data_IF_876170661913
#
_entry.id   IF_876170661913
#
_cell.length_a   1.000
_cell.length_b   1.000
_cell.length_c   1.000
_cell.angle_alpha   90.00
_cell.angle_beta   90.00
_cell.angle_gamma   90.00
#
_symmetry.space_group_name_H-M   'P 1'
#
loop_
_entity.id
_entity.type
_entity.pdbx_description
1 polymer ?
#
# COMPACT_ATOMS: atom_id res chain seq x y z
N UNK A 1 -51.67 -22.65 48.83
CA UNK A 1 -52.53 -24.18 49.21
C UNK A 1 -50.91 -24.51 48.37
N UNK A 2 -50.76 -25.83 49.05
CA UNK A 2 -50.02 -27.54 49.02
C UNK A 2 -49.37 -27.42 48.05
N UNK A 3 -47.99 -27.55 47.31
CA UNK A 3 -47.39 -28.72 47.99
C UNK A 3 -47.06 -29.43 45.96
N UNK A 4 -45.98 -30.09 45.65
CA UNK A 4 -44.75 -30.51 46.16
C UNK A 4 -43.96 -30.84 45.06
N UNK A 5 -42.77 -30.54 44.63
CA UNK A 5 -41.59 -31.11 45.65
C UNK A 5 -40.52 -31.96 44.44
N UNK A 6 -39.48 -31.98 45.07
CA UNK A 6 -38.24 -32.88 44.35
C UNK A 6 -37.14 -32.80 44.98
N UNK A 7 -37.38 -33.56 46.22
CA UNK A 7 -35.77 -34.38 46.94
C UNK A 7 -35.38 -35.59 45.81
N UNK A 8 -33.64 -35.49 45.70
CA UNK A 8 -33.53 -36.81 46.53
C UNK A 8 -32.13 -36.47 46.75
N UNK A 9 -31.33 -36.85 47.65
CA UNK A 9 -30.15 -37.04 47.68
C UNK A 9 -29.65 -38.35 47.96
N UNK A 10 -28.32 -38.63 47.77
CA UNK A 10 -27.41 -39.93 47.95
C UNK A 10 -27.30 -40.76 46.87
N UNK A 11 -26.52 -41.38 46.80
CA UNK A 11 -24.66 -41.40 47.06
C UNK A 11 -24.25 -42.93 47.07
N UNK A 12 -22.97 -43.02 47.14
CA UNK A 12 -22.18 -44.17 46.51
C UNK A 12 -22.09 -44.89 45.28
N UNK A 13 -20.98 -45.37 44.95
CA UNK A 13 -19.39 -45.16 45.07
C UNK A 13 -18.87 -46.76 44.01
N UNK A 14 -18.11 -46.55 43.29
CA UNK A 14 -17.21 -47.41 42.47
C UNK A 14 -16.28 -46.68 41.25
N UNK A 15 -15.05 -46.34 41.57
CA UNK A 15 -14.39 -47.47 41.61
C UNK A 15 -13.15 -47.39 39.95
N UNK A 16 -12.32 -46.57 40.01
CA UNK A 16 -10.70 -46.65 39.21
C UNK A 16 -10.78 -46.40 37.49
N UNK A 17 -9.95 -46.29 37.24
CA UNK A 17 -8.45 -45.23 37.50
C UNK A 17 -7.91 -44.31 36.63
N UNK A 18 -6.99 -43.58 37.31
CA UNK A 18 -6.67 -42.12 36.77
C UNK A 18 -5.57 -42.21 35.41
N UNK A 19 -5.85 -41.60 34.47
CA UNK A 19 -4.68 -41.57 33.38
C UNK A 19 -3.31 -40.74 33.94
N UNK A 20 -2.56 -41.75 34.49
CA UNK A 20 -1.18 -41.10 35.06
C UNK A 20 -0.30 -40.61 33.62
N UNK A 21 -0.03 -39.21 33.19
CA UNK A 21 0.76 -38.98 32.79
C UNK A 21 2.14 -39.01 33.72
N UNK A 22 3.30 -39.74 33.02
CA UNK A 22 4.51 -40.23 33.17
C UNK A 22 5.74 -39.67 32.19
N UNK A 23 6.16 -38.55 32.83
CA UNK A 23 7.48 -37.81 31.87
C UNK A 23 9.18 -39.33 31.93
N UNK A 24 8.96 -39.57 30.36
CA UNK A 24 9.85 -40.12 30.21
C UNK A 24 11.08 -39.85 30.73
N UNK A 25 11.80 -40.67 31.06
CA UNK A 25 13.55 -40.07 31.17
C UNK A 25 14.21 -40.42 30.41
N UNK A 26 15.39 -38.99 30.56
CA UNK A 26 16.82 -39.24 29.93
C UNK A 26 17.54 -40.89 29.64
N UNK A 27 17.46 -40.80 27.62
CA UNK A 27 18.46 -42.34 27.35
C UNK A 27 19.72 -41.35 26.57
N UNK A 28 20.99 -40.92 27.13
CA UNK A 28 21.94 -41.05 27.37
C UNK A 28 21.59 -40.58 25.32
N UNK A 29 22.83 -39.52 24.74
CA UNK A 29 23.04 -39.03 23.37
C UNK A 29 24.28 -39.84 23.17
N UNK A 30 24.74 -40.84 22.80
CA UNK A 30 25.58 -41.91 22.36
C UNK A 30 26.47 -40.86 21.26
N UNK A 31 27.43 -39.69 21.17
CA UNK A 31 27.84 -39.03 20.34
C UNK A 31 28.61 -40.35 19.15
N UNK A 32 28.06 -39.75 17.86
CA UNK A 32 29.01 -40.81 16.84
C UNK A 32 28.99 -39.36 15.87
N UNK A 33 30.35 -39.21 15.29
CA UNK A 33 30.26 -37.96 14.39
C UNK A 33 30.17 -38.10 12.99
N UNK A 34 29.33 -37.97 12.77
CA UNK A 34 28.84 -37.74 10.92
C UNK A 34 29.77 -36.71 10.24
N UNK A 35 30.41 -37.27 9.27
CA UNK A 35 31.58 -36.06 8.57
C UNK A 35 30.55 -34.74 8.04
N UNK A 36 31.47 -33.67 8.36
CA UNK A 36 31.18 -32.93 7.67
C UNK A 36 31.68 -32.42 6.05
N UNK A 37 30.05 -32.71 5.52
CA UNK A 37 30.93 -32.42 4.02
C UNK A 37 31.31 -30.79 3.34
N UNK A 38 32.13 -30.51 3.79
CA UNK A 38 32.70 -29.45 3.04
C UNK A 38 32.82 -29.19 1.29
N UNK A 39 31.16 -28.23 0.91
CA UNK A 39 31.04 -27.97 -0.50
C UNK A 39 32.38 -26.85 -0.73
N UNK A 40 33.32 -27.48 -1.25
CA UNK A 40 33.73 -26.16 -1.78
C UNK A 40 33.61 -25.18 -2.65
N UNK A 41 32.96 -24.62 -3.25
CA UNK A 41 33.06 -23.31 -4.00
C UNK A 41 34.31 -23.29 -5.42
N UNK A 42 34.77 -23.46 -6.21
CA UNK A 42 35.79 -23.00 -6.91
C UNK A 42 35.79 -21.62 -7.57
N UNK A 43 35.68 -20.75 -7.38
CA UNK A 43 35.70 -19.05 -8.03
C UNK A 43 36.85 -19.48 -9.36
N UNK A 44 36.15 -19.80 -10.50
CA UNK A 44 37.43 -19.73 -11.38
C UNK A 44 36.81 -18.46 -12.43
N UNK A 45 37.58 -17.21 -12.32
CA UNK A 45 37.45 -16.39 -13.65
C UNK A 45 37.30 -16.68 -15.08
N UNK A 46 36.62 -16.48 -15.78
CA UNK A 46 37.79 -15.54 -16.68
C UNK A 46 37.03 -14.37 -17.28
N UNK A 47 37.35 -13.46 -17.83
CA UNK A 47 37.40 -12.04 -19.12
C UNK A 47 36.26 -12.52 -20.28
N UNK A 48 35.40 -11.39 -19.88
CA UNK A 48 35.36 -11.18 -21.68
C UNK A 48 33.97 -11.13 -22.14
N UNK A 49 33.19 -10.12 -22.13
CA UNK A 49 32.59 -9.64 -23.54
C UNK A 49 31.73 -8.14 -22.98
N UNK A 50 32.47 -7.33 -23.82
CA UNK A 50 32.04 -5.55 -24.19
C UNK A 50 30.54 -5.21 -24.40
N UNK A 51 30.27 -4.19 -23.93
CA UNK A 51 28.73 -3.83 -24.57
C UNK A 51 27.70 -3.43 -23.65
N UNK A 52 27.96 -2.43 -22.98
CA UNK A 52 26.75 -0.99 -22.38
C UNK A 52 27.16 -0.51 -21.97
N UNK A 53 27.06 0.95 -22.51
CA UNK A 53 27.59 1.89 -22.68
C UNK A 53 27.48 2.49 -21.02
N UNK A 54 28.59 3.02 -20.55
CA UNK A 54 28.69 3.45 -19.42
C UNK A 54 27.76 4.61 -19.00
N UNK A 55 26.54 4.65 -18.50
CA UNK A 55 25.94 5.82 -17.36
C UNK A 55 27.21 6.49 -16.72
N UNK A 56 27.61 7.40 -16.83
CA UNK A 56 28.74 7.98 -16.29
C UNK A 56 28.42 7.70 -14.60
N UNK A 57 29.35 7.28 -14.10
CA UNK A 57 30.04 6.81 -13.03
C UNK A 57 29.95 7.96 -12.13
N UNK A 58 28.73 7.70 -11.13
CA UNK A 58 28.32 8.29 -10.20
C UNK A 58 29.64 8.58 -8.97
N UNK A 59 30.12 9.29 -8.71
CA UNK A 59 30.76 9.38 -7.62
C UNK A 59 30.05 9.53 -6.28
N UNK A 60 30.58 8.44 -5.33
CA UNK A 60 30.05 8.03 -4.28
C UNK A 60 29.97 9.08 -3.36
N UNK A 61 30.89 10.22 -3.52
CA UNK A 61 30.86 11.13 -2.81
C UNK A 61 29.63 12.48 -3.01
N UNK A 62 29.26 12.44 -4.25
CA UNK A 62 28.21 13.31 -4.46
C UNK A 62 26.89 12.94 -4.46
N UNK A 63 27.01 13.52 -2.88
CA UNK A 63 25.27 12.99 -2.09
C UNK A 63 24.29 13.64 -3.17
N UNK A 64 23.50 12.73 -3.51
CA UNK A 64 22.40 12.79 -4.64
C UNK A 64 21.17 13.59 -3.80
N UNK A 65 21.21 13.22 -1.70
CA UNK A 65 20.29 13.95 -1.00
C UNK A 65 20.10 15.23 -1.72
N UNK A 66 21.30 16.65 -1.64
CA UNK A 66 21.17 17.71 -1.91
C UNK A 66 20.45 18.05 -3.89
N UNK A 67 20.76 16.88 -4.59
CA UNK A 67 20.50 17.64 -6.03
C UNK A 67 19.29 17.06 -6.40
N UNK A 68 18.31 17.94 -6.35
CA UNK A 68 16.91 17.74 -7.05
C UNK A 68 16.97 17.37 -8.42
N UNK A 69 16.86 16.19 -8.61
CA UNK A 69 16.87 15.27 -9.92
C UNK A 69 15.95 15.35 -11.08
N UNK A 70 15.09 16.00 -10.60
CA UNK A 70 13.95 16.92 -11.19
C UNK A 70 13.12 17.90 -10.66
N UNK A 71 13.28 18.81 -11.15
CA UNK A 71 12.91 20.57 -10.24
C UNK A 71 11.89 21.01 -10.87
N UNK A 72 11.42 20.53 -12.03
CA UNK A 72 9.70 21.30 -12.61
C UNK A 72 9.09 20.29 -11.45
N UNK A 73 8.84 19.38 -11.30
CA UNK A 73 8.12 18.44 -10.60
C UNK A 73 8.36 18.44 -9.23
N UNK A 74 9.34 18.93 -8.87
CA UNK A 74 9.52 18.66 -7.43
C UNK A 74 8.83 20.33 -6.86
N UNK A 75 8.03 20.13 -5.47
CA UNK A 75 7.09 20.86 -4.58
C UNK A 75 7.91 21.89 -4.25
N UNK A 76 8.25 22.98 -4.67
CA UNK A 76 8.73 24.30 -3.65
C UNK A 76 8.31 24.42 -2.51
N UNK A 77 9.17 24.83 -1.36
CA UNK A 77 8.70 25.96 -0.35
C UNK A 77 8.35 24.79 0.72
N UNK A 78 8.71 24.00 0.88
CA UNK A 78 9.07 22.85 2.02
C UNK A 78 9.57 22.82 2.51
N UNK A 79 9.67 22.43 4.27
CA UNK A 79 10.99 23.37 4.96
C UNK A 79 10.57 22.70 6.52
N UNK A 80 11.55 22.97 7.43
CA UNK A 80 11.41 22.78 8.57
C UNK A 80 12.47 23.68 9.91
N UNK A 81 12.38 25.28 9.38
CA UNK A 81 12.78 26.01 10.15
C UNK A 81 12.45 26.63 11.23
N UNK A 82 11.05 26.58 11.04
CA UNK A 82 9.98 27.56 12.09
C UNK A 82 8.57 26.59 12.17
N UNK A 83 7.55 26.98 12.56
CA UNK A 83 6.42 26.74 13.00
C UNK A 83 5.45 27.02 11.52
N UNK A 84 5.57 27.97 11.17
CA UNK A 84 5.03 28.59 10.15
C UNK A 84 5.57 27.68 8.86
N UNK A 85 6.96 27.67 8.67
CA UNK A 85 7.02 26.68 7.72
C UNK A 85 6.60 25.36 7.46
N UNK A 86 6.46 25.03 8.54
CA UNK A 86 5.48 23.71 9.10
C UNK A 86 4.65 23.21 8.76
N UNK A 87 3.91 24.58 9.22
CA UNK A 87 2.18 24.43 8.56
C UNK A 87 1.96 24.94 7.61
N UNK A 88 2.84 25.65 6.83
CA UNK A 88 3.04 25.95 5.25
C UNK A 88 3.03 24.38 4.19
N UNK A 89 4.01 23.29 5.04
CA UNK A 89 4.25 22.21 4.27
C UNK A 89 3.28 21.24 4.36
N UNK A 90 2.69 21.22 5.61
CA UNK A 90 1.29 20.28 5.72
C UNK A 90 0.26 21.02 5.04
N UNK A 91 0.59 22.24 4.82
CA UNK A 91 -0.89 22.88 3.59
C UNK A 91 0.03 22.79 2.36
N UNK A 92 0.80 22.42 1.92
CA UNK A 92 1.46 22.18 0.32
C UNK A 92 1.15 21.61 0.07
N UNK A 93 1.08 20.15 0.84
CA UNK A 93 0.73 18.73 0.47
C UNK A 93 -0.41 18.34 0.72
N UNK A 94 -1.42 19.25 1.14
CA UNK A 94 -2.85 18.60 1.67
C UNK A 94 -3.53 18.02 0.34
N UNK A 95 -3.44 18.72 -0.35
CA UNK A 95 -3.77 18.42 -1.93
C UNK A 95 -3.46 17.10 -2.84
N UNK A 96 -2.36 16.16 -2.48
CA UNK A 96 -1.42 15.24 -2.70
C UNK A 96 -2.28 13.99 -1.68
N UNK A 97 -2.28 13.10 -2.02
CA UNK A 97 -2.41 11.65 -1.80
C UNK A 97 -2.23 11.75 -0.23
N UNK A 98 -2.51 10.82 1.02
CA UNK A 98 -2.13 10.65 2.36
C UNK A 98 -0.89 10.12 2.83
N UNK A 99 -0.83 9.14 1.21
CA UNK A 99 0.29 8.17 0.95
C UNK A 99 1.51 9.16 1.09
N UNK A 100 0.99 10.20 -0.02
CA UNK A 100 2.43 11.23 0.01
C UNK A 100 2.60 12.35 1.05
N UNK A 101 1.75 12.71 1.61
CA UNK A 101 1.48 13.71 2.33
C UNK A 101 2.19 13.29 3.79
N UNK A 102 2.09 11.81 4.28
CA UNK A 102 3.29 10.94 5.32
C UNK A 102 4.33 11.21 5.34
N UNK A 103 5.06 10.90 3.56
CA UNK A 103 6.59 10.82 2.93
C UNK A 103 6.79 12.37 3.23
N UNK A 104 6.34 12.86 2.79
CA UNK A 104 6.91 14.31 3.19
C UNK A 104 6.88 15.39 4.43
N UNK A 105 6.33 14.65 5.53
CA UNK A 105 5.54 15.24 6.35
C UNK A 105 6.89 14.45 7.14
N UNK A 106 7.08 13.21 7.24
CA UNK A 106 7.91 11.87 7.79
C UNK A 106 9.38 12.62 7.58
N UNK A 107 9.56 12.59 6.32
CA UNK A 107 11.23 13.58 6.00
C UNK A 107 11.08 14.56 6.31
N UNK A 108 10.45 15.55 6.94
CA UNK A 108 10.75 17.06 7.08
C UNK A 108 10.50 16.68 9.20
N UNK A 109 10.00 15.83 9.25
CA UNK A 109 10.01 15.41 10.59
C UNK A 109 11.52 15.00 11.29
N UNK A 110 11.94 13.70 10.12
CA UNK A 110 13.14 13.54 10.63
C UNK A 110 14.47 14.32 10.24
N UNK A 111 14.16 15.10 9.17
CA UNK A 111 15.20 16.01 8.94
C UNK A 111 15.71 17.11 10.29
N UNK A 112 14.27 17.71 10.79
CA UNK A 112 14.26 18.17 11.78
C UNK A 112 14.92 17.76 13.14
N UNK A 113 14.63 16.79 13.21
CA UNK A 113 14.92 15.61 14.07
C UNK A 113 16.36 15.08 14.66
N UNK A 114 16.78 15.23 13.29
CA UNK A 114 18.46 15.05 13.07
C UNK A 114 19.34 16.23 12.83
N UNK A 115 18.84 17.49 13.31
CA UNK A 115 19.02 18.68 12.43
C UNK A 115 20.51 19.00 13.59
N UNK A 116 21.49 19.10 13.17
CA UNK A 116 23.21 19.22 13.60
C UNK A 116 23.02 20.55 14.56
N UNK A 117 22.02 21.53 14.18
CA UNK A 117 21.62 22.66 15.29
C UNK A 117 20.03 22.75 15.25
N UNK A 118 20.06 22.51 16.78
CA UNK A 118 18.59 22.35 16.97
C UNK A 118 18.22 23.99 17.89
N UNK A 119 17.83 24.91 16.63
CA UNK A 119 17.06 25.72 17.61
C UNK A 119 15.21 25.38 17.89
N UNK A 120 15.27 26.32 19.01
CA UNK A 120 14.02 26.07 19.56
C UNK A 120 12.56 26.21 18.40
N UNK A 121 12.94 27.28 17.51
CA UNK A 121 12.04 26.95 16.44
C UNK A 121 11.75 25.46 15.63
N UNK A 122 13.00 25.03 15.08
CA UNK A 122 13.02 23.80 14.66
C UNK A 122 12.39 22.71 15.99
N UNK A 123 12.62 23.14 16.93
CA UNK A 123 12.00 21.40 17.83
C UNK A 123 10.37 22.37 17.81
N UNK A 124 10.36 23.39 17.55
CA UNK A 124 8.80 23.65 17.73
C UNK A 124 7.88 23.60 16.04
N UNK A 125 9.11 23.34 15.44
CA UNK A 125 8.06 22.87 13.98
C UNK A 125 8.33 21.07 13.76
N UNK A 126 9.23 20.58 14.51
CA UNK A 126 9.41 19.44 14.65
C UNK A 126 7.98 18.73 15.50
N UNK A 127 7.60 19.16 16.44
CA UNK A 127 6.07 19.06 17.37
C UNK A 127 4.95 18.96 16.82
N UNK A 128 5.18 19.92 15.43
CA UNK A 128 3.81 20.07 14.73
C UNK A 128 3.71 18.99 13.97
N UNK A 129 4.81 18.33 13.42
CA UNK A 129 5.24 16.90 12.36
C UNK A 129 4.73 15.96 13.14
N UNK A 130 5.57 15.78 14.22
CA UNK A 130 4.84 14.91 15.56
C UNK A 130 3.78 14.57 15.64
N UNK A 131 2.95 16.10 16.12
CA UNK A 131 1.71 16.05 16.13
C UNK A 131 0.65 15.02 14.83
N UNK A 132 1.03 16.15 13.94
CA UNK A 132 0.19 15.23 12.77
C UNK A 132 0.14 14.15 12.40
N UNK A 133 1.88 13.35 12.69
CA UNK A 133 2.00 12.29 12.33
C UNK A 133 1.54 10.75 13.59
N UNK A 134 1.50 11.52 14.81
CA UNK A 134 0.70 10.76 15.63
C UNK A 134 -1.27 10.88 15.50
N UNK A 135 -1.34 11.74 15.49
CA UNK A 135 -3.45 12.10 15.47
C UNK A 135 -3.88 12.13 14.26
N UNK A 136 -2.95 13.07 13.29
CA UNK A 136 -3.89 13.61 12.26
C UNK A 136 -3.97 12.41 11.03
N UNK A 137 -2.95 12.12 10.74
CA UNK A 137 -2.72 10.73 9.77
C UNK A 137 -2.84 9.74 9.76
N UNK A 138 -3.20 8.97 11.52
CA UNK A 138 -4.30 7.58 11.52
C UNK A 138 -5.42 8.21 11.77
N UNK A 139 -6.25 9.26 12.14
CA UNK A 139 -7.45 9.13 11.94
C UNK A 139 -7.86 9.53 10.35
N UNK A 140 -7.27 10.91 9.51
CA UNK A 140 -7.41 10.65 7.83
C UNK A 140 -7.38 9.07 7.55
N UNK A 141 -6.62 8.39 8.15
CA UNK A 141 -6.11 6.88 7.69
C UNK A 141 -7.23 5.72 7.32
N UNK A 142 -8.07 6.14 8.74
CA UNK A 142 -9.43 5.14 8.95
C UNK A 142 -10.02 6.03 8.33
N UNK A 143 -10.44 6.66 8.29
CA UNK A 143 -11.67 8.07 7.14
C UNK A 143 -11.53 7.05 5.68
N UNK A 144 -10.54 7.12 5.23
CA UNK A 144 -10.08 6.80 3.90
C UNK A 144 -10.75 5.97 3.36
N UNK A 145 -12.01 5.91 2.99
CA UNK A 145 -12.51 4.57 1.99
C UNK A 145 -10.95 4.22 1.27
N UNK A 146 -10.95 2.13 1.23
CA UNK A 146 -9.63 1.67 0.21
C UNK A 146 -10.26 0.51 -0.70
N UNK A 147 -10.11 0.85 -2.31
CA UNK A 147 -10.50 0.17 -3.22
C UNK A 147 -9.27 -0.52 -3.44
N UNK A 148 -8.92 -1.62 -2.75
CA UNK A 148 -7.90 -2.79 -3.35
C UNK A 148 -8.50 -4.03 -3.14
N UNK A 149 -7.82 -5.03 -3.97
CA UNK A 149 -6.69 -4.91 -4.54
C UNK A 149 -6.79 -3.80 -5.88
N UNK A 150 -5.72 -3.23 -6.33
CA UNK A 150 -5.81 -2.47 -7.34
C UNK A 150 -5.61 -3.30 -9.15
N UNK A 151 -6.69 -3.18 -9.79
CA UNK A 151 -6.08 -4.41 -11.04
C UNK A 151 -4.70 -4.38 -11.59
N UNK A 152 -4.52 -5.42 -11.71
CA UNK A 152 -3.13 -5.87 -12.45
C UNK A 152 -3.12 -4.79 -13.74
N UNK A 153 -1.81 -4.78 -14.04
CA UNK A 153 -1.58 -4.05 -15.15
C UNK A 153 -1.86 -4.63 -16.65
N UNK A 154 -1.46 -6.18 -16.57
CA UNK A 154 -2.07 -6.94 -17.05
C UNK A 154 -3.42 -7.01 -17.79
N UNK A 155 -4.42 -7.37 -16.70
CA UNK A 155 -5.52 -7.00 -16.71
C UNK A 155 -5.94 -5.61 -17.43
N UNK A 156 -5.46 -4.65 -16.45
CA UNK A 156 -5.52 -3.26 -17.87
C UNK A 156 -5.27 -3.49 -18.78
N UNK A 157 -4.36 -4.00 -19.14
CA UNK A 157 -3.97 -4.15 -20.77
C UNK A 157 -4.99 -4.68 -21.94
N UNK A 158 -5.43 -6.11 -20.83
CA UNK A 158 -6.60 -6.67 -21.79
C UNK A 158 -7.71 -5.61 -21.81
N UNK A 159 -8.59 -5.27 -20.94
CA UNK A 159 -9.86 -4.20 -20.96
C UNK A 159 -9.69 -3.06 -21.12
N UNK A 160 -8.03 -2.36 -21.53
CA UNK A 160 -8.39 -0.98 -21.85
C UNK A 160 -9.25 -0.73 -23.78
N UNK A 161 -9.19 -1.77 -24.45
CA UNK A 161 -9.72 -1.40 -25.73
C UNK A 161 -11.37 -2.01 -25.41
N UNK A 162 -11.89 -2.51 -24.33
CA UNK A 162 -13.23 -2.34 -23.99
C UNK A 162 -13.48 -0.73 -23.31
N UNK A 163 -12.47 -0.40 -22.94
CA UNK A 163 -13.11 0.91 -22.24
C UNK A 163 -12.92 2.12 -23.31
N UNK A 164 -11.95 1.90 -23.87
CA UNK A 164 -11.60 3.11 -25.55
C UNK A 164 -12.88 2.66 -26.28
N UNK A 165 -13.94 1.76 -26.29
CA UNK A 165 -15.00 1.35 -27.40
C UNK A 165 -16.34 1.65 -26.62
N UNK A 166 -15.99 1.94 -24.92
CA UNK A 166 -17.24 2.18 -23.76
C UNK A 166 -17.51 4.02 -24.31
N UNK A 167 -18.76 4.67 -24.67
CA UNK A 167 -19.38 6.09 -24.56
C UNK A 167 -19.10 6.43 -23.18
N UNK A 168 -18.68 7.56 -22.95
CA UNK A 168 -18.39 8.17 -21.68
C UNK A 168 -17.78 7.67 -20.57
N UNK A 169 -17.33 6.85 -20.88
CA UNK A 169 -16.27 6.59 -20.00
C UNK A 169 -14.64 7.16 -20.04
N UNK A 170 -14.18 7.57 -18.97
CA UNK A 170 -12.53 8.38 -19.32
C UNK A 170 -11.71 7.69 -19.15
N UNK A 171 -11.17 7.07 -19.91
CA UNK A 171 -9.97 6.43 -20.05
C UNK A 171 -8.60 6.93 -19.55
N UNK A 172 -8.48 8.54 -19.17
CA UNK A 172 -6.75 9.10 -18.69
C UNK A 172 -6.17 8.25 -17.66
N UNK A 173 -7.08 8.04 -16.87
CA UNK A 173 -6.26 6.76 -15.84
C UNK A 173 -5.68 5.45 -16.25
N UNK A 174 -6.58 5.06 -16.70
CA UNK A 174 -6.25 3.58 -17.66
C UNK A 174 -4.82 3.29 -18.52
N UNK A 175 -4.81 4.18 -19.39
CA UNK A 175 -4.07 4.58 -20.29
C UNK A 175 -2.82 4.87 -19.93
N UNK A 176 -2.79 6.08 -18.58
CA UNK A 176 -1.67 6.38 -17.79
C UNK A 176 -1.47 5.06 -17.38
N UNK A 177 -1.99 4.49 -16.57
CA UNK A 177 -2.00 3.30 -15.60
C UNK A 177 -0.98 2.06 -16.28
N UNK A 178 -1.22 1.76 -17.24
CA UNK A 178 -1.13 0.85 -18.27
C UNK A 178 0.48 1.61 -19.07
N UNK A 179 0.76 2.71 -19.17
CA UNK A 179 1.93 3.15 -19.90
C UNK A 179 3.09 3.28 -18.61
N UNK A 180 2.73 3.39 -17.22
CA UNK A 180 4.06 3.71 -16.59
C UNK A 180 4.77 2.53 -16.34
N UNK A 181 5.75 3.49 -15.65
CA UNK A 181 6.73 2.32 -15.71
C UNK A 181 7.01 1.24 -14.18
N UNK A 182 7.48 -0.03 -14.71
CA UNK A 182 7.34 -0.72 -13.82
C UNK A 182 7.70 -0.03 -12.04
N UNK A 183 6.99 -0.65 -11.07
CA UNK A 183 7.00 -0.24 -9.68
C UNK A 183 7.27 0.95 -9.62
N UNK A 184 6.70 2.07 -10.31
CA UNK A 184 6.53 3.81 -10.28
C UNK A 184 5.21 3.39 -9.47
N UNK A 185 4.90 4.20 -8.29
CA UNK A 185 3.87 4.48 -7.32
C UNK A 185 2.74 5.67 -7.58
N UNK A 186 1.72 5.21 -7.75
CA UNK A 186 0.66 6.11 -8.02
C UNK A 186 0.73 7.59 -7.23
N UNK A 187 1.18 7.22 -6.14
CA UNK A 187 1.24 8.18 -4.87
C UNK A 187 2.54 9.11 -5.16
N UNK A 188 3.45 8.80 -6.37
CA UNK A 188 4.48 9.65 -6.68
C UNK A 188 4.34 10.07 -8.24
N UNK A 189 3.12 9.86 -9.02
CA UNK A 189 2.83 10.44 -9.98
C UNK A 189 2.13 11.12 -10.30
N UNK A 190 2.04 12.75 -10.62
CA UNK A 190 1.12 13.58 -10.91
C UNK A 190 0.45 13.69 -11.83
N UNK A 191 -0.98 14.10 -11.91
CA UNK A 191 -2.03 13.98 -12.59
C UNK A 191 -1.78 15.12 -14.05
N UNK A 192 -1.19 16.18 -13.51
CA UNK A 192 -0.51 17.58 -14.07
C UNK A 192 0.70 17.52 -13.64
N UNK A 193 2.31 17.40 -14.17
CA UNK A 193 3.26 17.54 -14.07
C UNK A 193 3.27 19.01 -13.78
N UNK A 194 2.75 20.48 -14.69
CA UNK A 194 3.07 21.35 -14.37
C UNK A 194 2.39 21.76 -13.14
N UNK A 195 1.73 21.32 -12.48
CA UNK A 195 0.76 21.56 -10.96
C UNK A 195 1.48 20.78 -9.94
N UNK A 196 2.80 20.79 -9.30
CA UNK A 196 3.54 20.08 -8.71
C UNK A 196 2.88 19.86 -7.26
N UNK A 197 1.79 20.98 -6.69
CA UNK A 197 1.24 21.34 -5.42
C UNK A 197 -0.43 20.61 -5.39
N UNK A 198 -0.74 20.01 -6.80
CA UNK A 198 -2.29 19.53 -7.20
C UNK A 198 -2.08 17.63 -7.03
N UNK A 199 -3.03 17.48 -7.30
CA UNK A 199 -3.61 16.04 -6.95
C UNK A 199 -1.97 15.27 -7.79
N UNK A 200 -2.24 13.56 -7.36
CA UNK A 200 -1.37 12.35 -7.75
C UNK A 200 -2.56 11.68 -7.93
N UNK A 201 -1.80 10.61 -8.88
CA UNK A 201 -2.93 9.77 -9.48
C UNK A 201 -3.59 8.79 -8.22
N UNK A 202 -2.73 8.72 -6.98
CA UNK A 202 -3.11 8.00 -6.12
C UNK A 202 -4.59 8.88 -5.69
N UNK A 203 -4.49 10.18 -5.42
CA UNK A 203 -5.59 10.69 -4.66
C UNK A 203 -6.68 11.33 -5.78
N UNK A 204 -6.39 10.67 -7.02
CA UNK A 204 -7.28 11.36 -7.91
C UNK A 204 -8.28 9.86 -8.03
N UNK A 205 -7.33 8.87 -8.08
CA UNK A 205 -8.42 7.58 -8.12
C UNK A 205 -9.04 7.36 -7.02
N UNK A 206 -8.52 7.47 -5.98
CA UNK A 206 -9.63 7.26 -4.38
C UNK A 206 -10.55 7.81 -4.77
N UNK A 207 -10.39 9.51 -5.13
CA UNK A 207 -11.32 10.71 -4.90
C UNK A 207 -12.81 10.15 -6.17
N UNK A 208 -12.37 9.42 -7.27
CA UNK A 208 -13.24 9.33 -8.55
C UNK A 208 -14.11 8.34 -7.78
N UNK A 209 -13.46 6.65 -7.56
CA UNK A 209 -14.04 5.84 -6.72
C UNK A 209 -14.76 6.36 -5.96
N UNK A 210 -14.02 6.85 -4.13
CA UNK A 210 -15.34 7.17 -3.51
C UNK A 210 -16.63 8.18 -4.27
N UNK A 211 -16.79 8.77 -5.29
CA UNK A 211 -18.04 9.42 -6.31
C UNK A 211 -18.44 8.49 -6.33
N UNK A 212 -17.98 7.55 -7.24
CA UNK A 212 -18.37 6.29 -8.31
C UNK A 212 -19.41 5.03 -7.25
N UNK A 213 -18.90 5.36 -6.41
CA UNK A 213 -19.66 4.15 -5.40
C UNK A 213 -20.01 4.57 -3.63
N UNK A 214 -21.14 5.36 -3.93
CA UNK A 214 -21.90 5.94 -2.69
C UNK A 214 -21.61 4.91 -1.25
N UNK A 215 -21.38 5.85 -0.29
CA UNK A 215 -21.22 4.83 0.83
C UNK A 215 -22.10 4.11 2.10
N UNK A 216 -23.29 4.56 1.03
CA UNK A 216 -24.58 3.24 2.22
C UNK A 216 -24.53 1.96 1.47
N UNK A 217 -23.49 1.23 0.61
CA UNK A 217 -23.52 -0.09 0.26
C UNK A 217 -22.27 -0.29 0.16
N UNK A 218 -21.62 -1.06 0.75
CA UNK A 218 -19.94 -1.29 0.59
C UNK A 218 -20.19 -2.40 -0.18
N UNK A 219 -21.13 -3.03 -0.51
CA UNK A 219 -21.77 -4.50 -1.19
C UNK A 219 -22.57 -3.45 -2.50
N UNK A 220 -21.62 -3.27 -3.66
CA UNK A 220 -21.59 -2.69 -5.09
C UNK A 220 -22.32 -4.70 -5.52
N UNK A 221 -23.72 -3.89 -5.63
CA UNK A 221 -24.41 -5.23 -5.85
C UNK A 221 -24.39 -5.93 -7.13
N UNK A 222 -23.81 -7.11 -7.35
CA UNK A 222 -23.47 -7.88 -8.48
C UNK A 222 -24.18 -7.69 -9.85
N UNK A 223 -25.56 -7.58 -9.81
CA UNK A 223 -26.57 -6.98 -10.94
C UNK A 223 -26.03 -5.52 -11.33
N UNK A 224 -25.41 -5.00 -10.78
CA UNK A 224 -25.40 -4.04 -11.72
C UNK A 224 -23.44 -3.91 -12.39
N UNK A 225 -23.00 -4.87 -11.94
CA UNK A 225 -21.99 -4.96 -12.60
C UNK A 225 -21.82 -5.63 -14.37
N UNK A 226 -22.69 -6.43 -14.23
CA UNK A 226 -22.87 -7.40 -15.54
C UNK A 226 -24.21 -6.85 -16.43
N UNK A 227 -24.06 -6.86 -17.73
CA UNK A 227 -25.34 -6.79 -18.62
C UNK A 227 -25.57 -7.78 -18.64
N UNK A 228 -27.08 -7.98 -19.74
CA UNK A 228 -27.79 -9.24 -19.84
C UNK A 228 -27.13 -10.22 -20.51
N UNK A 229 -25.99 -9.63 -21.56
CA UNK A 229 -24.68 -10.78 -22.22
C UNK A 229 -23.82 -11.03 -21.19
N UNK A 230 -23.66 -10.84 -20.06
CA UNK A 230 -22.43 -11.08 -19.09
C UNK A 230 -21.37 -10.01 -19.04
N UNK A 231 -21.69 -9.04 -20.17
CA UNK A 231 -20.28 -8.63 -20.42
C UNK A 231 -20.24 -6.93 -18.63
N UNK A 232 -19.15 -6.49 -19.17
CA UNK A 232 -19.20 -5.30 -17.82
C UNK A 232 -20.18 -4.45 -18.60
N UNK A 233 -21.02 -3.96 -17.50
CA UNK A 233 -22.12 -3.04 -17.89
C UNK A 233 -21.20 -1.47 -17.90
N UNK A 234 -21.85 -0.61 -18.33
CA UNK A 234 -20.99 0.89 -18.46
C UNK A 234 -20.68 1.43 -16.70
N UNK A 235 -21.48 1.03 -15.86
CA UNK A 235 -21.29 1.27 -14.34
C UNK A 235 -20.11 0.94 -14.06
N UNK A 236 -19.83 -0.41 -14.12
CA UNK A 236 -18.52 -1.59 -13.89
C UNK A 236 -16.99 -1.23 -14.65
N UNK A 237 -17.47 -0.62 -16.18
CA UNK A 237 -16.26 -0.17 -16.76
C UNK A 237 -15.65 1.15 -16.37
N UNK A 238 -16.82 1.97 -15.67
CA UNK A 238 -16.28 3.33 -15.13
C UNK A 238 -15.28 2.71 -13.66
N UNK A 239 -15.42 1.82 -13.03
CA UNK A 239 -14.79 1.31 -11.81
C UNK A 239 -13.48 0.50 -12.38
N UNK A 240 -13.84 0.22 -13.88
CA UNK A 240 -13.04 -0.78 -14.48
C UNK A 240 -11.41 -0.03 -14.91
N UNK A 241 -11.82 1.24 -15.34
CA UNK A 241 -11.12 2.65 -15.62
C UNK A 241 -10.51 3.28 -14.82
N UNK A 242 -10.85 3.18 -13.52
CA UNK A 242 -9.58 3.32 -12.31
C UNK A 242 -9.03 2.40 -11.65
N UNK A 243 -8.72 1.39 -12.50
CA UNK A 243 -8.34 -0.11 -12.13
C UNK A 243 -8.76 -0.61 -10.56
N UNK A 244 -9.91 -0.77 -10.93
CA UNK A 244 -10.84 -1.39 -9.60
C UNK A 244 -12.18 -2.28 -9.82
N UNK A 245 -12.22 -3.16 -9.40
CA UNK A 245 -13.48 -4.27 -9.37
C UNK A 245 -13.63 -4.60 -8.24
N UNK A 246 -15.06 -4.90 -7.81
CA UNK A 246 -15.57 -5.57 -6.58
C UNK A 246 -15.28 -6.44 -7.25
N UNK A 247 -15.95 -7.60 -8.33
CA UNK A 247 -15.50 -8.62 -8.58
C UNK A 247 -13.83 -8.74 -8.87
N UNK A 248 -13.73 -10.18 -8.60
CA UNK A 248 -12.12 -10.88 -9.35
C UNK A 248 -11.98 -10.45 -10.60
N UNK A 249 -10.72 -10.31 -10.31
CA UNK A 249 -9.99 -10.82 -11.92
C UNK A 249 -10.01 -11.39 -12.87
N UNK A 250 -10.39 -13.30 -12.13
CA UNK A 250 -10.90 -14.08 -13.32
C UNK A 250 -12.08 -13.96 -13.50
N UNK A 251 -13.39 -13.31 -12.58
CA UNK A 251 -14.56 -13.08 -13.28
C UNK A 251 -14.18 -12.42 -14.33
N UNK A 252 -13.67 -10.94 -14.44
CA UNK A 252 -13.79 -10.29 -15.45
C UNK A 252 -13.15 -10.40 -16.20
N UNK A 253 -11.76 -10.80 -16.65
CA UNK A 253 -11.14 -11.53 -17.71
C UNK A 253 -11.69 -12.69 -18.53
N UNK A 254 -12.59 -13.59 -17.79
CA UNK A 254 -13.41 -14.30 -18.26
C UNK A 254 -14.73 -13.48 -19.16
N UNK A 255 -15.44 -12.69 -18.68
CA UNK A 255 -16.65 -11.85 -19.49
C UNK A 255 -15.88 -11.14 -20.52
N UNK A 256 -14.50 -10.83 -21.09
CA UNK A 256 -13.82 -10.01 -21.38
C UNK A 256 -13.34 -10.90 -22.41
N UNK A 257 -12.91 -12.45 -22.46
CA UNK A 257 -12.36 -12.81 -23.51
C UNK A 257 -13.37 -14.17 -24.25
N UNK A 258 -14.59 -14.07 -23.97
CA UNK A 258 -15.98 -14.82 -24.02
C UNK A 258 -16.62 -13.97 -25.37
#
# INVERSE_FOLDING_TARGET
MRLAGQCWKHLLSSTAPPSRYQPQQHRLVTIMAKATSKKQNNRANPLSKEGKEAKASKDPKQSHLYTDDNPETTLKGTGFKDVETANKTIALVSKRSLTYQRQTINTMFNRAKHHPKKTDDIKAAQAVFEKWLKETYPKAKSEQREFKPVLAKKTMETVLPLLEEAKGIDTTFAETYVAMEARKRLANTLVDDSQPGEADWDKARTTALSELVPSESDDVSENKLWDDDGKPSTYHLSLIAWAWSPATEYKLLKSVRE
#
